data_IF_684194820043
#
_entry.id   IF_684194820043
#
_cell.length_a   1.000
_cell.length_b   1.000
_cell.length_c   1.000
_cell.angle_alpha   90.00
_cell.angle_beta   90.00
_cell.angle_gamma   90.00
#
_symmetry.space_group_name_H-M   'P 1'
#
loop_
_entity.id
_entity.type
_entity.pdbx_description
1 polymer ?
#
# COMPACT_ATOMS: atom_id res chain seq x y z
N UNK A 1 19.56 -4.26 -4.69
CA UNK A 1 17.94 -4.41 -4.56
C UNK A 1 17.31 -4.82 -3.04
N UNK A 2 17.29 -3.70 -2.05
CA UNK A 2 16.48 -3.50 -1.23
C UNK A 2 16.40 -2.35 -0.22
N UNK A 3 15.18 -2.14 -0.29
CA UNK A 3 15.08 -0.87 -0.10
C UNK A 3 12.95 -0.98 0.55
N UNK A 4 12.39 -1.84 -0.15
CA UNK A 4 10.52 -1.99 0.44
C UNK A 4 10.47 -2.47 1.30
N UNK A 5 11.11 -3.84 1.01
CA UNK A 5 10.80 -4.69 2.53
C UNK A 5 10.94 -4.22 3.91
N UNK A 6 11.71 -3.68 4.23
CA UNK A 6 11.94 -2.56 5.55
C UNK A 6 10.54 -1.48 5.95
N UNK A 7 10.59 -0.81 5.27
CA UNK A 7 9.68 0.28 5.77
C UNK A 7 8.07 -0.01 5.78
N UNK A 8 7.59 -0.79 5.14
CA UNK A 8 6.18 -1.01 4.83
C UNK A 8 6.05 -2.15 6.04
N UNK A 9 6.66 -2.80 6.22
CA UNK A 9 6.20 -4.10 7.51
C UNK A 9 6.48 -3.90 8.94
N UNK A 10 7.86 -2.24 9.29
CA UNK A 10 7.72 -1.74 10.22
C UNK A 10 6.38 -0.47 10.51
N UNK A 11 5.72 -0.16 9.57
CA UNK A 11 5.19 0.89 9.15
C UNK A 11 3.82 0.48 9.56
N UNK A 12 3.45 -1.39 9.59
CA UNK A 12 2.21 -1.73 9.37
C UNK A 12 2.29 -2.35 10.81
N UNK A 13 3.41 -2.24 11.61
CA UNK A 13 3.05 -3.17 13.13
C UNK A 13 3.54 -1.46 14.35
N UNK A 14 3.75 -0.35 13.53
CA UNK A 14 3.70 0.92 14.38
C UNK A 14 2.18 0.83 15.62
N UNK A 15 2.86 1.46 16.20
CA UNK A 15 1.18 2.29 17.20
C UNK A 15 0.57 2.87 16.52
N UNK A 16 -0.55 3.34 16.74
CA UNK A 16 -1.13 4.05 16.12
C UNK A 16 -1.34 6.12 16.11
N UNK A 17 -0.30 5.74 16.78
CA UNK A 17 0.03 7.32 17.65
C UNK A 17 1.36 7.77 16.65
N UNK A 18 2.49 6.52 16.82
CA UNK A 18 3.57 6.53 15.95
C UNK A 18 3.24 7.06 14.51
N UNK A 19 2.90 6.45 13.92
CA UNK A 19 2.00 6.53 12.82
C UNK A 19 1.95 7.56 12.52
N UNK A 20 0.32 8.19 12.91
CA UNK A 20 0.36 9.20 12.97
C UNK A 20 1.18 10.46 12.77
N UNK A 21 2.14 10.15 13.56
CA UNK A 21 3.18 11.34 13.73
C UNK A 21 3.94 11.22 12.82
N UNK A 22 4.75 9.92 12.09
CA UNK A 22 5.27 10.00 10.88
C UNK A 22 4.62 10.21 9.82
N UNK A 23 3.42 9.48 9.80
CA UNK A 23 2.75 9.59 7.76
C UNK A 23 1.66 10.94 8.17
N UNK A 24 1.16 11.51 8.96
CA UNK A 24 0.28 12.23 9.30
C UNK A 24 -1.01 11.79 8.88
N UNK A 25 -1.20 10.39 9.08
CA UNK A 25 -2.37 9.51 8.45
C UNK A 25 -2.78 8.70 9.57
N UNK A 26 -3.82 8.61 9.90
CA UNK A 26 -4.50 6.89 10.47
C UNK A 26 -4.08 5.60 10.43
N UNK A 27 -3.53 4.91 11.34
CA UNK A 27 -2.79 3.49 11.08
C UNK A 27 -4.77 2.77 10.81
N UNK A 28 -4.91 2.38 9.90
CA UNK A 28 -5.53 1.38 9.10
C UNK A 28 -5.35 0.12 10.25
N UNK A 29 -6.89 0.02 10.82
CA UNK A 29 -7.21 -1.41 11.24
C UNK A 29 -7.15 -2.74 10.34
N UNK A 30 -6.58 -3.62 10.98
CA UNK A 30 -6.56 -4.91 10.31
C UNK A 30 -7.90 -5.61 9.57
N UNK A 31 -8.62 -4.89 10.15
CA UNK A 31 -10.30 -4.81 9.40
C UNK A 31 -10.11 -4.09 7.89
N UNK A 32 -10.16 -2.81 8.51
CA UNK A 32 -10.21 -2.03 7.19
C UNK A 32 -9.87 -2.44 5.51
N UNK A 33 -10.43 -1.73 4.68
CA UNK A 33 -10.02 -2.33 3.18
C UNK A 33 -8.94 -1.10 2.55
N UNK A 34 -7.51 -1.71 2.17
CA UNK A 34 -6.81 -1.16 1.72
C UNK A 34 -5.95 -1.75 0.53
N UNK A 35 -5.73 -1.57 -0.54
CA UNK A 35 -5.31 -1.58 -1.40
C UNK A 35 -4.29 -1.18 -2.05
N UNK A 36 -3.13 -2.02 -2.03
CA UNK A 36 -1.71 -1.30 -2.09
C UNK A 36 -1.43 -0.90 -3.61
N UNK A 37 -0.51 0.15 -4.35
CA UNK A 37 -0.25 0.40 -5.78
C UNK A 37 1.23 0.41 -5.74
N UNK A 38 1.27 0.44 -7.17
CA UNK A 38 3.19 0.84 -7.73
C UNK A 38 3.06 1.16 -8.78
N UNK A 39 4.28 1.54 -9.75
CA UNK A 39 4.16 1.72 -11.09
C UNK A 39 3.96 0.70 -11.62
N UNK A 40 3.87 -0.93 -11.54
CA UNK A 40 3.95 -1.92 -12.30
C UNK A 40 3.48 -3.28 -11.60
N UNK A 41 2.47 -3.06 -10.96
CA UNK A 41 1.89 -4.27 -10.08
C UNK A 41 2.99 -4.81 -8.90
N UNK A 42 4.09 -4.83 -9.12
CA UNK A 42 5.28 -6.00 -8.54
C UNK A 42 5.27 -5.44 -7.37
N UNK A 43 5.59 -4.87 -6.53
CA UNK A 43 5.84 -4.08 -5.33
C UNK A 43 4.91 -3.86 -4.88
N UNK A 44 3.85 -3.62 -5.16
CA UNK A 44 2.32 -3.88 -4.67
C UNK A 44 1.51 -5.36 -4.32
N UNK A 45 1.89 -6.48 -5.19
CA UNK A 45 2.11 -7.39 -4.77
C UNK A 45 2.94 -8.05 -3.56
N UNK A 46 3.95 -7.85 -3.63
CA UNK A 46 4.81 -7.75 -1.72
C UNK A 46 4.34 -7.27 -0.56
N UNK A 47 4.17 -6.27 -0.81
CA UNK A 47 3.21 -5.57 -0.11
C UNK A 47 1.66 -6.03 0.55
N UNK A 48 1.12 -6.40 -0.37
CA UNK A 48 -0.16 -7.57 0.02
C UNK A 48 0.35 -8.57 0.38
N UNK A 49 0.62 -9.81 0.32
CA UNK A 49 1.93 -10.50 0.83
C UNK A 49 2.27 -10.79 2.48
N UNK A 50 2.97 -9.29 2.66
CA UNK A 50 3.23 -8.92 3.52
C UNK A 50 2.07 -8.71 5.02
N UNK A 51 1.15 -7.63 4.27
CA UNK A 51 0.10 -6.95 5.24
C UNK A 51 -0.79 -8.40 5.40
N UNK A 52 -0.88 -9.34 4.89
CA UNK A 52 -1.79 -10.42 4.92
C UNK A 52 -1.11 -11.13 6.14
N UNK A 53 0.54 -11.38 5.56
CA UNK A 53 0.84 -12.01 7.19
C UNK A 53 1.30 -11.64 8.17
N UNK A 54 0.86 -10.06 8.26
CA UNK A 54 0.87 -9.20 9.07
C UNK A 54 -0.93 -9.06 10.20
N UNK A 55 -1.62 -9.98 9.62
CA UNK A 55 -2.95 -10.18 9.90
C UNK A 55 -4.57 -9.22 9.26
N UNK A 56 -3.72 -8.50 8.44
CA UNK A 56 -4.73 -7.60 7.52
C UNK A 56 -5.68 -8.70 6.82
N UNK A 57 -6.89 -8.27 7.00
CA UNK A 57 -7.74 -9.45 6.04
C UNK A 57 -8.47 -8.85 4.74
N UNK A 58 -8.47 -7.41 4.98
CA UNK A 58 -9.23 -6.88 3.47
C UNK A 58 -7.86 -6.20 2.88
N UNK A 59 -6.78 -6.39 2.54
CA UNK A 59 -5.76 -6.15 1.52
C UNK A 59 -6.12 -6.79 -0.01
N UNK A 60 -5.83 -5.94 -0.97
CA UNK A 60 -5.88 -6.20 -2.20
C UNK A 60 -4.43 -5.18 -2.89
N UNK A 61 -4.17 -5.92 -3.83
CA UNK A 61 -3.32 -4.94 -4.80
C UNK A 61 -4.15 -4.99 -6.13
N UNK A 62 -3.61 -3.62 -6.80
CA UNK A 62 -3.60 -3.34 -7.84
C UNK A 62 -2.70 -3.65 -8.82
N UNK A 63 -3.05 -4.37 -9.71
CA UNK A 63 -1.88 -5.32 -10.47
C UNK A 63 -1.20 -4.84 -11.91
N UNK A 64 -2.14 -3.37 -12.21
CA UNK A 64 -1.32 -3.43 -13.44
C UNK A 64 -1.14 -2.14 -13.12
N UNK A 65 -0.91 -1.36 -12.15
CA UNK A 65 0.04 -0.54 -11.23
C UNK A 65 -0.65 0.92 -11.35
N UNK A 66 0.18 2.07 -11.50
CA UNK A 66 0.27 3.50 -12.02
C UNK A 66 0.21 3.47 -13.71
N UNK A 67 0.83 2.39 -14.33
CA UNK A 67 0.75 2.20 -15.90
C UNK A 67 0.03 2.20 -16.66
N UNK A 68 -0.65 0.68 -16.01
CA UNK A 68 -2.39 0.43 -16.47
C UNK A 68 -3.10 1.68 -16.47
N UNK A 69 -3.18 2.02 -14.93
CA UNK A 69 -4.39 3.46 -14.72
C UNK A 69 -4.09 4.19 -15.73
N UNK A 70 -2.37 5.19 -16.16
CA UNK A 70 -2.05 6.16 -16.61
C UNK A 70 -2.48 5.92 -18.31
N UNK A 71 -2.65 4.67 -18.67
CA UNK A 71 -3.65 4.55 -19.38
C UNK A 71 -5.08 4.58 -20.22
N UNK A 72 -5.67 4.40 -18.80
CA UNK A 72 -6.98 4.25 -18.73
C UNK A 72 -7.48 6.17 -18.35
N UNK A 73 -6.64 6.36 -17.73
CA UNK A 73 -7.13 8.06 -17.26
C UNK A 73 -7.53 8.87 -18.78
N UNK A 74 -8.80 9.36 -18.20
CA UNK A 74 -8.45 10.72 -19.21
C UNK A 74 -8.26 11.81 -19.30
N UNK A 75 -7.81 12.42 -20.28
CA UNK A 75 -6.76 13.85 -20.52
C UNK A 75 -7.69 14.89 -19.81
N UNK A 76 -7.08 15.62 -18.53
CA UNK A 76 -7.49 16.47 -17.92
C UNK A 76 -8.36 17.43 -19.13
N UNK A 77 -9.08 17.86 -18.94
CA UNK A 77 -9.66 19.29 -19.67
C UNK A 77 -9.09 20.04 -19.01
N UNK A 78 -8.18 20.89 -19.80
CA UNK A 78 -7.78 22.26 -19.08
C UNK A 78 -8.78 23.52 -19.60
#
# INVERSE_FOLDING_TARGET
>A
MAGIRNELVEALQMSPGDFKEQYNQKMPAKSDRVVFTCLAGVRSKQALDFAMSLGFSRVQHYAGGFEEWAKHEPPEKK
#
